data_IF_302640123029
#
_entry.id   IF_302640123029
#
_cell.length_a   1.000
_cell.length_b   1.000
_cell.length_c   1.000
_cell.angle_alpha   90.00
_cell.angle_beta   90.00
_cell.angle_gamma   90.00
#
_symmetry.space_group_name_H-M   'P 1'
#
loop_
_entity.id
_entity.type
_entity.pdbx_description
1 polymer ?
#
# COMPACT_ATOMS: atom_id res chain seq x y z
N UNK A 1 0.16 15.56 4.86
CA UNK A 1 1.33 15.06 4.78
C UNK A 1 1.83 14.12 5.39
N UNK A 2 0.88 13.30 5.93
CA UNK A 2 0.93 12.00 6.64
C UNK A 2 1.38 12.47 8.33
N UNK A 3 1.63 13.49 8.93
CA UNK A 3 2.26 13.60 10.27
C UNK A 3 1.28 13.23 11.10
N UNK A 4 -0.02 13.02 10.95
CA UNK A 4 -0.93 12.91 11.63
C UNK A 4 -1.80 11.54 11.01
N UNK A 5 -1.64 10.36 11.83
CA UNK A 5 -2.12 8.90 11.53
C UNK A 5 -3.39 9.47 11.75
N UNK A 6 -4.60 8.35 10.62
CA UNK A 6 -5.78 8.95 10.70
C UNK A 6 -6.76 7.63 11.57
N UNK A 7 -5.87 6.73 12.10
CA UNK A 7 -6.28 5.75 12.84
C UNK A 7 -5.34 6.05 14.53
N UNK A 8 -6.22 5.67 15.50
CA UNK A 8 -5.76 5.89 16.81
C UNK A 8 -4.48 5.48 17.38
N UNK A 9 -3.93 4.69 16.04
CA UNK A 9 -2.30 4.23 15.98
C UNK A 9 -2.01 2.95 17.74
N UNK A 10 -0.64 2.94 17.96
CA UNK A 10 -0.79 2.00 18.95
C UNK A 10 0.00 2.49 19.51
N UNK A 11 0.42 2.12 20.82
CA UNK A 11 0.97 2.55 21.77
C UNK A 11 2.46 2.19 21.79
N UNK A 12 3.93 2.42 22.81
CA UNK A 12 5.19 2.02 22.74
C UNK A 12 5.61 0.63 22.86
N UNK A 13 4.62 -0.33 23.47
CA UNK A 13 4.60 -1.80 23.25
C UNK A 13 3.60 -2.27 21.77
N UNK A 14 3.47 -1.65 20.68
CA UNK A 14 2.52 -2.02 19.78
C UNK A 14 1.27 -2.19 20.01
N UNK A 15 0.51 -1.98 20.89
CA UNK A 15 -0.78 -2.64 21.35
C UNK A 15 -1.66 -1.66 20.36
N UNK A 16 -2.68 -1.76 20.36
CA UNK A 16 -3.84 -0.60 19.84
C UNK A 16 -4.11 -0.48 20.77
N UNK A 17 -4.73 0.83 21.31
CA UNK A 17 -5.58 1.33 22.27
C UNK A 17 -7.07 0.34 22.47
N UNK A 18 -7.45 0.38 24.19
CA UNK A 18 -8.62 -0.24 24.00
C UNK A 18 -10.07 0.81 23.76
N UNK A 19 -11.17 0.06 23.86
CA UNK A 19 -12.19 1.44 23.67
C UNK A 19 -12.01 2.36 25.25
N UNK A 20 -12.33 1.76 25.76
CA UNK A 20 -11.97 2.57 27.12
C UNK A 20 -11.40 3.60 27.28
N UNK A 21 -9.83 3.35 26.29
CA UNK A 21 -8.80 4.57 26.08
C UNK A 21 -9.66 5.22 24.87
N UNK A 22 -10.06 4.89 24.01
CA UNK A 22 -10.89 5.72 23.06
C UNK A 22 -12.35 6.61 23.28
N UNK A 23 -12.87 6.15 24.53
CA UNK A 23 -13.61 6.84 24.92
C UNK A 23 -13.81 8.21 25.84
N UNK A 24 -13.51 9.71 25.08
CA UNK A 24 -13.29 10.52 26.32
C UNK A 24 -14.35 10.27 27.53
N UNK A 25 -13.57 10.82 29.10
CA UNK A 25 -13.99 11.09 30.18
C UNK A 25 -14.85 12.34 29.74
N UNK A 26 -13.59 13.43 29.07
CA UNK A 26 -14.59 15.15 28.77
C UNK A 26 -14.08 15.17 27.49
N UNK A 27 -14.86 15.50 26.37
CA UNK A 27 -15.16 15.67 25.44
C UNK A 27 -15.33 17.43 24.69
N UNK A 28 -14.41 17.80 25.48
CA UNK A 28 -13.68 19.15 25.58
C UNK A 28 -12.86 19.35 24.64
N UNK A 29 -12.06 18.71 24.11
CA UNK A 29 -11.44 18.93 22.56
C UNK A 29 -11.22 19.48 21.62
N UNK A 30 -11.89 20.66 21.80
CA UNK A 30 -11.75 21.52 20.48
C UNK A 30 -10.27 22.11 19.78
N UNK A 31 -10.05 21.59 18.54
CA UNK A 31 -8.88 21.47 17.70
C UNK A 31 -8.39 19.58 17.37
N UNK A 32 -8.80 18.91 18.39
CA UNK A 32 -8.13 17.15 17.80
C UNK A 32 -8.96 16.75 16.92
N UNK A 33 -8.35 15.51 16.06
CA UNK A 33 -9.44 14.97 15.33
C UNK A 33 -9.96 13.77 15.54
N UNK A 34 -10.04 13.64 16.90
CA UNK A 34 -10.60 12.59 17.66
C UNK A 34 -12.08 12.06 17.42
N UNK A 35 -12.92 13.35 16.98
CA UNK A 35 -14.42 13.13 16.31
C UNK A 35 -14.28 12.34 15.00
N UNK A 36 -13.17 12.71 14.11
CA UNK A 36 -12.82 11.96 12.74
C UNK A 36 -12.74 10.47 12.78
N UNK A 37 -11.57 10.20 13.22
CA UNK A 37 -10.73 9.09 13.96
C UNK A 37 -11.94 8.48 14.21
N UNK A 38 -12.72 8.17 15.48
CA UNK A 38 -14.16 7.71 16.08
C UNK A 38 -14.87 7.18 14.91
N UNK A 39 -15.41 8.39 13.94
CA UNK A 39 -15.89 7.75 13.11
C UNK A 39 -15.93 7.44 12.45
N UNK A 40 -14.42 7.18 11.68
CA UNK A 40 -13.72 6.49 11.02
C UNK A 40 -13.28 5.17 11.25
N UNK A 41 -13.37 4.39 12.67
CA UNK A 41 -12.85 3.25 13.39
C UNK A 41 -14.54 2.61 13.47
N UNK A 42 -15.78 3.65 13.75
CA UNK A 42 -16.98 3.03 13.96
C UNK A 42 -17.68 2.84 12.41
N UNK A 43 -17.27 3.41 11.61
CA UNK A 43 -17.89 3.41 10.00
C UNK A 43 -17.13 2.32 9.16
N UNK A 44 -16.02 2.79 9.41
CA UNK A 44 -15.34 1.95 8.61
C UNK A 44 -15.51 0.26 8.67
N UNK A 45 -15.56 -0.30 7.33
CA UNK A 45 -16.09 -1.85 6.60
C UNK A 45 -14.88 -2.71 6.88
N UNK A 46 -14.32 -2.79 7.95
CA UNK A 46 -12.96 -3.45 8.77
C UNK A 46 -12.87 -5.61 8.29
N UNK A 47 -14.30 -5.74 8.21
CA UNK A 47 -14.92 -7.25 7.91
C UNK A 47 -14.50 -7.00 6.68
N UNK A 48 -15.06 -6.43 5.61
CA UNK A 48 -14.37 -6.32 4.42
C UNK A 48 -13.21 -6.34 3.88
N UNK A 49 -12.55 -5.37 4.69
CA UNK A 49 -11.13 -5.05 4.54
C UNK A 49 -10.44 -6.82 4.83
N UNK A 50 -11.24 -7.28 6.15
CA UNK A 50 -10.26 -8.51 6.39
C UNK A 50 -10.11 -9.43 5.56
N UNK A 51 -12.19 -9.65 4.55
CA UNK A 51 -12.05 -10.33 3.94
C UNK A 51 -11.35 -10.33 2.11
N UNK A 52 -11.05 -8.97 2.27
CA UNK A 52 -10.00 -9.00 1.04
C UNK A 52 -8.60 -9.61 1.75
N UNK A 53 -8.11 -9.64 2.48
CA UNK A 53 -6.95 -10.12 3.21
C UNK A 53 -6.86 -11.35 3.26
N UNK A 54 -7.91 -12.20 3.51
CA UNK A 54 -8.52 -13.81 3.54
C UNK A 54 -8.12 -14.19 2.29
N UNK A 55 -9.02 -13.34 1.34
CA UNK A 55 -9.01 -13.83 -0.36
C UNK A 55 -8.15 -13.52 -1.17
N UNK A 56 -7.20 -12.22 -0.41
CA UNK A 56 -5.56 -12.52 -1.19
C UNK A 56 -4.69 -13.59 -0.80
N UNK A 57 -5.00 -14.10 0.02
CA UNK A 57 -3.49 -15.21 0.61
C UNK A 57 -3.42 -14.73 1.72
N UNK A 58 -3.41 -13.46 2.00
CA UNK A 58 -2.54 -12.72 3.02
C UNK A 58 -2.77 -13.34 3.96
N UNK A 59 -4.12 -13.52 4.65
CA UNK A 59 -4.51 -14.52 6.21
C UNK A 59 -5.00 -15.50 6.08
N UNK A 60 -4.99 -16.56 6.77
CA UNK A 60 -5.05 -18.08 6.23
C UNK A 60 -6.12 -18.38 7.54
N UNK A 61 -6.97 -18.63 7.36
CA UNK A 61 -8.39 -19.32 8.78
C UNK A 61 -7.66 -20.89 8.86
N UNK A 62 -7.14 -21.45 10.07
CA UNK A 62 -6.92 -22.34 10.66
C UNK A 62 -7.97 -23.16 10.69
N UNK A 63 -8.02 -24.68 11.35
CA UNK A 63 -9.20 -25.32 11.55
C UNK A 63 -9.60 -25.33 12.59
N UNK A 64 -9.01 -24.58 13.93
CA UNK A 64 -9.47 -24.66 15.19
C UNK A 64 -10.48 -22.71 14.84
N UNK A 65 -10.28 -22.17 13.58
CA UNK A 65 -10.89 -20.84 13.50
C UNK A 65 -10.13 -19.66 14.06
N UNK A 66 -8.49 -19.79 14.34
CA UNK A 66 -7.43 -18.92 14.57
C UNK A 66 -7.32 -18.33 12.79
N UNK A 67 -6.33 -17.12 13.26
CA UNK A 67 -6.23 -16.70 12.04
C UNK A 67 -4.93 -16.30 12.29
N UNK A 68 -4.10 -17.17 11.03
CA UNK A 68 -2.64 -17.03 10.73
C UNK A 68 -2.12 -15.99 9.59
N UNK A 69 -0.58 -15.65 9.43
CA UNK A 69 -0.44 -14.79 8.73
C UNK A 69 0.06 -16.53 7.28
N UNK A 70 0.00 -15.59 6.31
CA UNK A 70 0.87 -16.26 5.11
C UNK A 70 2.21 -15.39 5.58
N UNK A 71 3.57 -15.45 6.14
CA UNK A 71 4.68 -14.58 5.94
C UNK A 71 5.44 -14.22 4.44
N UNK A 72 5.42 -15.65 3.66
CA UNK A 72 6.25 -15.21 2.12
C UNK A 72 5.14 -14.06 1.69
N UNK A 73 3.82 -14.39 1.30
CA UNK A 73 2.93 -13.70 0.71
C UNK A 73 2.95 -11.78 1.25
N UNK A 74 2.97 -11.93 2.84
CA UNK A 74 2.91 -10.71 3.15
C UNK A 74 3.91 -10.05 3.31
N UNK A 75 5.27 -10.55 3.04
CA UNK A 75 6.35 -10.11 2.68
C UNK A 75 7.02 -9.23 1.40
N UNK A 76 6.31 -10.42 0.31
CA UNK A 76 6.50 -9.95 -0.94
C UNK A 76 5.58 -8.25 -1.13
N UNK A 77 4.16 -8.56 -0.54
CA UNK A 77 3.08 -7.39 -0.76
C UNK A 77 3.72 -6.12 -0.25
N UNK A 78 4.50 -6.18 1.26
CA UNK A 78 5.40 -5.23 1.61
C UNK A 78 6.31 -4.67 0.80
N UNK A 79 6.84 -5.19 0.51
CA UNK A 79 8.61 -5.27 -0.47
C UNK A 79 7.81 -4.26 -1.80
N UNK A 80 6.61 -4.69 -2.28
CA UNK A 80 6.11 -4.35 -3.59
C UNK A 80 5.76 -3.23 -3.49
N UNK A 81 4.98 -2.59 -2.12
CA UNK A 81 4.52 -1.62 -1.61
C UNK A 81 5.82 -0.52 -1.34
N UNK A 82 6.71 -0.61 -0.73
CA UNK A 82 7.84 0.01 -0.64
C UNK A 82 8.31 0.62 -2.50
N UNK A 83 9.20 -0.76 -2.71
CA UNK A 83 9.31 -0.37 -4.26
C UNK A 83 7.89 0.50 -5.26
N UNK A 84 7.01 0.59 -4.97
CA UNK A 84 6.06 1.42 -5.58
C UNK A 84 6.28 2.75 -4.88
N UNK A 85 6.52 3.03 -3.15
CA UNK A 85 6.37 4.06 -3.29
C UNK A 85 7.97 4.90 -3.09
N UNK A 86 8.96 4.32 -3.57
CA UNK A 86 10.32 4.61 -3.80
C UNK A 86 10.00 5.62 -5.06
N UNK A 87 9.17 5.25 -5.96
CA UNK A 87 8.67 5.89 -7.13
C UNK A 87 8.09 7.64 -6.70
N UNK A 88 7.43 7.64 -5.40
CA UNK A 88 7.48 9.02 -5.44
C UNK A 88 8.44 9.56 -4.99
N UNK A 89 10.25 9.09 -4.91
CA UNK A 89 11.10 10.29 -5.15
C UNK A 89 11.49 10.66 -6.56
N UNK A 90 11.79 11.94 -6.87
CA UNK A 90 11.56 12.82 -8.27
C UNK A 90 12.42 12.27 -8.93
N UNK A 91 13.72 12.26 -7.90
CA UNK A 91 14.99 11.92 -8.40
C UNK A 91 15.33 10.42 -9.21
N UNK A 92 14.77 9.69 -8.77
CA UNK A 92 14.40 8.17 -9.06
C UNK A 92 13.28 8.11 -9.91
N UNK A 93 12.85 8.59 -10.56
CA UNK A 93 11.68 8.52 -11.36
C UNK A 93 12.34 8.48 -13.11
N UNK A 94 11.88 7.35 -13.87
CA UNK A 94 12.38 7.22 -14.99
C UNK A 94 12.32 7.83 -16.57
N UNK A 95 12.53 8.18 -17.20
CA UNK A 95 12.16 8.94 -18.41
C UNK A 95 11.91 8.88 -19.40
N UNK A 96 11.25 8.84 -20.24
CA UNK A 96 10.61 7.89 -21.91
C UNK A 96 11.90 7.76 -22.19
N UNK A 97 12.00 7.13 -22.38
CA UNK A 97 13.91 6.53 -24.05
C UNK A 97 12.74 6.79 -25.10
N UNK A 98 13.12 7.42 -26.11
CA UNK A 98 12.74 7.54 -27.45
C UNK A 98 12.06 6.46 -28.05
N UNK A 99 12.54 5.30 -28.19
CA UNK A 99 12.03 3.98 -28.55
C UNK A 99 11.12 3.55 -27.63
N UNK A 100 9.98 3.67 -26.79
CA UNK A 100 9.30 3.73 -26.00
C UNK A 100 8.42 4.89 -26.23
N UNK A 101 8.52 6.02 -26.44
CA UNK A 101 7.67 7.36 -27.01
C UNK A 101 6.74 6.93 -27.89
N UNK A 102 5.33 7.28 -27.52
CA UNK A 102 4.62 7.99 -26.29
C UNK A 102 4.71 6.79 -25.47
N UNK A 103 4.60 6.78 -24.26
CA UNK A 103 4.30 5.87 -23.26
C UNK A 103 3.37 6.37 -22.50
N UNK A 104 2.22 5.73 -22.41
CA UNK A 104 0.98 7.03 -22.37
C UNK A 104 0.79 8.44 -22.56
N UNK A 105 0.77 9.32 -22.27
CA UNK A 105 0.45 10.66 -22.52
C UNK A 105 1.66 11.56 -22.20
N UNK A 106 3.27 10.49 -21.89
CA UNK A 106 4.51 11.03 -21.71
C UNK A 106 5.22 10.74 -23.17
N UNK A 107 6.16 11.99 -23.43
CA UNK A 107 6.81 12.40 -24.58
C UNK A 107 8.22 11.78 -23.95
N UNK A 108 8.87 11.78 -25.37
CA UNK A 108 10.42 10.94 -25.02
C UNK A 108 11.30 11.82 -24.53
N UNK A 109 11.68 11.65 -23.59
CA UNK A 109 12.77 12.88 -22.46
C UNK A 109 12.45 13.01 -21.28
N UNK A 110 10.73 12.73 -21.32
CA UNK A 110 9.90 13.32 -20.34
C UNK A 110 10.05 12.48 -19.08
N UNK A 111 9.67 12.75 -17.83
CA UNK A 111 10.29 12.52 -16.70
C UNK A 111 8.41 11.64 -16.34
N UNK A 112 8.30 10.44 -15.74
CA UNK A 112 7.37 9.80 -15.78
C UNK A 112 6.86 10.79 -14.37
N UNK A 113 5.94 11.51 -13.60
CA UNK A 113 5.72 12.22 -12.57
C UNK A 113 4.57 11.25 -11.49
N UNK A 114 4.01 10.56 -12.45
CA UNK A 114 2.89 9.21 -11.97
C UNK A 114 3.61 8.19 -11.63
N UNK A 115 3.90 7.99 -10.14
CA UNK A 115 4.46 7.26 -9.49
C UNK A 115 3.89 5.73 -9.93
N UNK A 116 2.83 5.53 -9.77
CA UNK A 116 2.22 4.28 -10.84
C UNK A 116 2.61 3.69 -12.26
N UNK A 117 2.89 4.88 -12.81
CA UNK A 117 3.00 4.61 -14.10
C UNK A 117 4.26 4.18 -14.23
N UNK A 118 5.35 5.28 -13.34
CA UNK A 118 6.64 5.38 -13.38
C UNK A 118 7.20 3.84 -13.06
N UNK A 119 6.68 3.07 -11.91
CA UNK A 119 6.91 1.85 -11.57
C UNK A 119 6.49 0.81 -12.93
N UNK A 120 5.18 0.90 -13.97
CA UNK A 120 5.34 0.08 -14.39
C UNK A 120 5.77 0.06 -15.92
N UNK A 121 6.58 1.63 -15.85
CA UNK A 121 7.80 1.53 -16.99
C UNK A 121 8.82 0.57 -16.83
N UNK A 122 9.50 0.84 -15.46
CA UNK A 122 10.35 0.02 -14.94
C UNK A 122 10.29 -1.05 -15.34
N UNK A 123 9.23 -2.09 -15.14
CA UNK A 123 8.56 -3.70 -14.72
C UNK A 123 8.62 -4.16 -16.50
N UNK A 124 7.98 -2.89 -17.24
CA UNK A 124 7.86 -3.54 -19.08
C UNK A 124 9.41 -3.41 -19.72
N UNK A 125 9.92 -2.04 -19.25
CA UNK A 125 11.11 -1.82 -20.42
C UNK A 125 12.55 -2.03 -19.71
N UNK A 126 12.51 -2.07 -18.70
CA UNK A 126 13.61 -1.92 -17.54
C UNK A 126 13.54 -3.07 -16.69
N UNK A 127 13.22 -4.10 -16.87
CA UNK A 127 13.35 -5.02 -15.43
C UNK A 127 14.49 -5.65 -14.50
N UNK A 128 15.35 -5.62 -15.35
CA UNK A 128 16.69 -5.88 -14.65
C UNK A 128 17.34 -4.37 -13.73
N UNK A 129 16.38 -3.46 -13.74
CA UNK A 129 16.61 -2.19 -12.76
C UNK A 129 16.38 -3.04 -11.44
N UNK A 130 15.08 -3.45 -11.28
CA UNK A 130 14.79 -4.53 -10.06
C UNK A 130 15.00 -5.83 -10.03
N UNK A 131 16.01 -6.19 -10.03
CA UNK A 131 16.37 -7.77 -9.85
C UNK A 131 15.26 -8.54 -9.00
N UNK A 132 15.07 -8.41 -8.23
CA UNK A 132 13.84 -9.19 -7.78
C UNK A 132 12.74 -9.28 -8.25
N UNK A 133 12.37 -8.51 -9.16
CA UNK A 133 11.02 -8.50 -10.40
C UNK A 133 11.90 -9.40 -11.75
N UNK A 134 13.25 -9.31 -12.19
CA UNK A 134 13.69 -9.66 -12.95
C UNK A 134 13.93 -11.59 -12.88
N UNK A 135 13.84 -11.34 -11.80
CA UNK A 135 14.31 -13.26 -11.60
C UNK A 135 12.97 -13.77 -10.88
N UNK A 136 11.55 -13.29 -11.56
CA UNK A 136 10.40 -14.11 -10.94
C UNK A 136 10.16 -14.22 -12.60
N UNK A 137 9.13 -16.30 -12.46
CA UNK A 137 8.69 -16.67 -14.09
C UNK A 137 7.77 -15.49 -14.55
N UNK A 138 7.53 -16.00 -15.62
CA UNK A 138 6.29 -15.21 -16.71
C UNK A 138 5.01 -14.71 -15.85
N UNK A 139 4.90 -15.96 -14.97
CA UNK A 139 3.03 -15.80 -14.27
C UNK A 139 3.10 -15.02 -13.25
N UNK A 140 4.33 -14.89 -12.30
CA UNK A 140 4.61 -13.88 -11.50
C UNK A 140 4.82 -12.64 -12.00
N UNK A 141 5.53 -12.48 -12.82
CA UNK A 141 5.95 -11.32 -13.79
C UNK A 141 4.15 -10.37 -13.51
N UNK A 142 3.57 -11.88 -14.26
CA UNK A 142 2.40 -10.94 -15.00
C UNK A 142 1.28 -10.08 -13.50
N UNK A 143 0.97 -10.99 -12.25
CA UNK A 143 0.41 -11.04 -11.09
C UNK A 143 1.05 -9.75 -10.73
N UNK A 144 2.48 -9.33 -10.69
CA UNK A 144 2.84 -7.65 -10.69
C UNK A 144 2.57 -6.52 -10.98
N UNK A 145 2.47 -7.08 -12.07
CA UNK A 145 2.29 -6.23 -13.45
C UNK A 145 0.61 -5.67 -13.39
N UNK A 146 0.10 -6.35 -13.22
CA UNK A 146 -1.40 -6.26 -13.03
C UNK A 146 -1.45 -5.23 -11.53
N UNK A 147 -0.82 -5.37 -10.48
CA UNK A 147 -0.78 -4.80 -9.25
C UNK A 147 -0.57 -3.05 -9.73
N UNK A 148 -0.06 -2.47 -10.84
CA UNK A 148 -0.12 -1.45 -11.84
C UNK A 148 -0.67 -1.16 -12.73
N UNK A 149 -2.11 -2.07 -12.82
CA UNK A 149 -2.96 -1.03 -13.14
C UNK A 149 -3.66 -0.18 -12.26
N UNK A 150 -4.63 0.50 -12.89
CA UNK A 150 -5.26 1.72 -11.92
C UNK A 150 -5.99 1.01 -11.41
N UNK A 151 -5.78 0.86 -9.81
CA UNK A 151 -6.26 0.10 -8.83
C UNK A 151 -6.60 1.14 -7.73
N UNK A 152 -8.13 1.75 -8.09
CA UNK A 152 -8.77 2.32 -7.57
C UNK A 152 -8.26 2.22 -5.75
N UNK A 153 -7.63 1.73 -5.19
CA UNK A 153 -7.12 1.13 -3.77
C UNK A 153 -5.72 1.58 -3.89
N UNK A 154 -5.70 2.60 -2.63
CA UNK A 154 -4.12 2.70 -2.50
C UNK A 154 -3.86 1.96 -0.49
N UNK A 155 -2.79 0.72 -1.31
CA UNK A 155 -2.47 -0.34 -0.01
C UNK A 155 -1.75 0.57 1.21
N UNK A 156 -1.24 1.97 0.71
CA UNK A 156 -0.16 2.58 1.93
C UNK A 156 -1.13 3.42 3.00
N UNK A 157 -2.57 3.35 2.80
CA UNK A 157 -3.61 3.57 3.57
C UNK A 157 -3.53 2.74 4.69
N UNK A 158 -3.29 1.43 5.05
CA UNK A 158 -3.06 0.88 5.93
C UNK A 158 -2.03 0.52 6.58
N UNK A 159 -0.74 1.21 5.95
CA UNK A 159 0.66 0.87 7.16
C UNK A 159 1.37 2.23 7.12
N UNK A 160 0.34 3.61 7.33
CA UNK A 160 0.50 4.80 7.91
C UNK A 160 -0.25 4.86 8.73
N UNK A 161 0.65 4.75 10.06
CA UNK A 161 0.55 5.23 11.91
C UNK A 161 0.95 5.80 12.09
#
# INVERSE_FOLDING_TARGET
>A
DGKRGFCFGVNRDWLPPTVEQLLPENADAVGTNEPRRQSFYTTMDWRSLFNIMLNAGLLMRAADGAIGVDLQRTIAMLTLTIIHDVMKVRELLPTVCPEHAPYYDYKAGEAIIDHDIALGYVLEHDPAALPCFDRLNAEQRRVVKFTQAELGFNHGWLVQA
#
